data_IF_046599201720
#
_entry.id   IF_046599201720
#
_cell.length_a   1.000
_cell.length_b   1.000
_cell.length_c   1.000
_cell.angle_alpha   90.00
_cell.angle_beta   90.00
_cell.angle_gamma   90.00
#
_symmetry.space_group_name_H-M   'P 1'
#
loop_
_entity.id
_entity.type
_entity.pdbx_description
1 polymer ?
#
# COMPACT_ATOMS: atom_id res chain seq x y z
N UNK A 1 -11.13 -8.57 -20.50
CA UNK A 1 -9.39 -8.87 -20.07
C UNK A 1 -8.77 -7.68 -18.90
N UNK A 2 -9.83 -6.82 -18.78
CA UNK A 2 -9.21 -5.91 -17.30
C UNK A 2 -8.97 -6.44 -15.92
N UNK A 3 -10.94 -7.58 -15.74
CA UNK A 3 -10.97 -8.05 -14.46
C UNK A 3 -9.58 -8.83 -14.19
N UNK A 4 -8.65 -9.72 -15.41
CA UNK A 4 -7.88 -10.37 -14.80
C UNK A 4 -6.34 -9.27 -14.66
N UNK A 5 -6.24 -8.47 -15.24
CA UNK A 5 -5.04 -7.30 -15.23
C UNK A 5 -5.37 -6.87 -13.42
N UNK A 6 -6.28 -6.27 -13.25
CA UNK A 6 -6.43 -5.68 -11.83
C UNK A 6 -6.49 -6.83 -10.49
N UNK A 7 -6.78 -8.03 -11.08
CA UNK A 7 -6.60 -9.16 -10.06
C UNK A 7 -5.03 -9.31 -9.81
N UNK A 8 -4.02 -9.60 -11.01
CA UNK A 8 -3.05 -9.93 -10.90
C UNK A 8 -2.23 -9.01 -10.25
N UNK A 9 -2.78 -7.34 -10.38
CA UNK A 9 -1.89 -6.03 -9.90
C UNK A 9 -2.32 -6.11 -8.13
N UNK A 10 -4.08 -6.87 -7.85
CA UNK A 10 -4.15 -6.82 -6.34
C UNK A 10 -3.03 -8.30 -5.67
N UNK A 11 -2.77 -9.15 -6.41
CA UNK A 11 -2.02 -10.33 -6.12
C UNK A 11 -0.68 -9.65 -5.84
N UNK A 12 -0.20 -9.07 -6.57
CA UNK A 12 1.18 -8.57 -6.40
C UNK A 12 1.36 -7.36 -5.48
N UNK A 13 0.64 -6.95 -5.25
CA UNK A 13 0.61 -5.56 -4.26
C UNK A 13 0.15 -6.40 -2.76
N UNK A 14 -0.39 -8.06 -2.68
CA UNK A 14 -0.36 -8.40 -1.66
C UNK A 14 0.78 -8.86 -1.02
N UNK A 15 1.21 -9.88 -2.03
CA UNK A 15 3.04 -10.21 -2.11
C UNK A 15 4.24 -9.06 -1.51
N UNK A 16 4.14 -7.89 -2.03
CA UNK A 16 5.11 -6.96 -2.07
C UNK A 16 4.98 -6.28 -0.76
N UNK A 17 3.61 -6.16 -0.75
CA UNK A 17 3.07 -5.86 1.09
C UNK A 17 3.71 -7.02 1.97
N UNK A 18 3.74 -8.34 1.90
CA UNK A 18 3.92 -9.40 3.10
C UNK A 18 5.70 -9.23 2.99
N UNK A 19 5.96 -9.30 1.85
CA UNK A 19 7.24 -9.37 1.62
C UNK A 19 8.35 -7.93 2.44
N UNK A 20 7.36 -6.94 2.75
CA UNK A 20 7.71 -5.64 3.40
C UNK A 20 7.73 -6.43 5.01
N UNK A 21 6.47 -6.79 5.37
CA UNK A 21 5.90 -7.15 6.73
C UNK A 21 7.32 -8.52 7.14
N UNK A 22 8.01 -9.17 6.63
CA UNK A 22 8.59 -10.34 6.45
C UNK A 22 10.26 -9.78 6.73
N UNK A 23 10.24 -8.74 5.91
CA UNK A 23 11.78 -7.91 6.35
C UNK A 23 11.43 -7.43 7.68
N UNK A 24 10.89 -6.27 7.87
CA UNK A 24 10.12 -5.95 9.10
C UNK A 24 10.20 -6.60 10.08
N UNK A 25 9.54 -7.70 10.01
CA UNK A 25 9.46 -8.62 11.28
C UNK A 25 11.33 -9.35 11.68
N UNK A 26 12.14 -9.34 10.70
CA UNK A 26 13.74 -9.72 11.13
C UNK A 26 14.31 -8.48 11.36
N UNK A 27 14.10 -7.00 10.99
CA UNK A 27 14.77 -5.85 11.34
C UNK A 27 13.72 -4.78 11.98
N UNK A 28 13.06 -4.71 12.83
CA UNK A 28 12.33 -4.12 13.71
C UNK A 28 12.99 -2.44 14.03
N UNK A 29 14.10 -2.20 13.82
CA UNK A 29 14.36 -0.51 13.65
C UNK A 29 14.34 -0.30 13.18
N UNK A 30 14.51 -0.45 11.71
CA UNK A 30 13.98 -0.12 10.24
C UNK A 30 12.42 0.45 10.64
N UNK A 31 10.89 -0.29 11.00
CA UNK A 31 9.77 0.33 11.45
C UNK A 31 9.95 1.65 12.44
N UNK A 32 10.69 1.49 13.56
CA UNK A 32 10.91 2.35 14.56
C UNK A 32 11.85 3.61 13.90
N UNK A 33 11.94 3.62 13.18
CA UNK A 33 13.25 4.68 12.25
C UNK A 33 12.36 5.79 12.90
N UNK A 34 12.18 6.77 13.11
CA UNK A 34 11.49 8.31 13.20
C UNK A 34 11.66 9.42 11.90
N UNK A 35 12.79 8.78 10.54
CA UNK A 35 12.44 9.18 9.39
C UNK A 35 11.67 8.54 8.59
N UNK A 36 10.92 8.85 7.15
CA UNK A 36 10.65 7.88 6.14
C UNK A 36 12.15 7.44 5.72
N UNK A 37 11.66 5.85 5.66
CA UNK A 37 12.69 4.64 5.08
C UNK A 37 11.68 3.92 3.79
N UNK A 38 12.52 3.81 2.54
CA UNK A 38 12.42 3.03 1.80
C UNK A 38 13.11 1.98 1.56
N UNK A 39 12.78 0.71 1.51
CA UNK A 39 13.57 -0.57 1.63
C UNK A 39 13.70 -0.78 -0.10
N UNK A 40 14.69 -0.81 -0.29
CA UNK A 40 15.37 -1.39 -1.75
C UNK A 40 15.32 -2.86 -2.04
N UNK A 41 14.91 -2.76 -3.55
CA UNK A 41 14.12 -4.11 -4.19
C UNK A 41 15.05 -5.58 -3.60
N UNK A 42 16.24 -5.18 -3.23
CA UNK A 42 17.08 -6.58 -2.63
C UNK A 42 16.58 -6.86 -1.04
N UNK A 43 15.98 -5.91 -0.38
CA UNK A 43 15.60 -5.96 0.72
C UNK A 43 14.42 -6.42 0.71
N UNK A 44 13.59 -6.28 -0.45
CA UNK A 44 12.33 -6.48 0.05
C UNK A 44 12.28 -7.90 -1.18
N UNK A 45 13.33 -8.28 -1.52
CA UNK A 45 13.44 -9.45 -2.92
C UNK A 45 12.27 -9.37 -3.85
N UNK A 46 11.48 -8.77 -3.84
CA UNK A 46 10.85 -8.53 -4.82
C UNK A 46 10.70 -7.12 -5.91
N UNK A 47 10.56 -7.47 -7.38
CA UNK A 47 10.86 -6.40 -8.18
C UNK A 47 9.19 -6.28 -8.70
N UNK A 48 8.47 -5.61 -8.29
CA UNK A 48 6.95 -5.55 -8.56
C UNK A 48 6.92 -5.13 -10.53
N UNK A 49 6.12 -5.62 -11.35
CA UNK A 49 5.74 -5.26 -12.75
C UNK A 49 4.94 -4.22 -12.71
N UNK A 50 3.90 -4.14 -11.51
CA UNK A 50 2.68 -2.78 -11.05
C UNK A 50 3.79 -1.64 -10.72
N UNK A 51 3.43 -0.58 -10.72
CA UNK A 51 3.46 0.43 -10.53
C UNK A 51 3.49 0.64 -8.65
N UNK A 52 3.56 -0.17 -7.71
CA UNK A 52 3.87 -0.39 -6.57
C UNK A 52 4.93 0.88 -5.95
N UNK A 53 4.20 1.51 -5.03
CA UNK A 53 5.29 1.77 -3.95
C UNK A 53 5.12 2.00 -2.29
N UNK A 54 6.14 2.49 -1.41
CA UNK A 54 5.89 2.47 -0.31
C UNK A 54 6.78 3.14 0.12
N UNK A 55 6.33 3.54 1.47
CA UNK A 55 7.13 4.46 2.77
C UNK A 55 6.85 3.46 4.02
N UNK A 56 7.71 4.15 5.03
CA UNK A 56 7.58 3.46 6.12
C UNK A 56 7.88 4.93 7.02
N UNK A 57 6.95 5.22 7.96
CA UNK A 57 7.09 6.12 8.80
C UNK A 57 6.04 5.76 10.06
N UNK A 58 6.22 6.55 10.98
CA UNK A 58 5.40 6.51 12.09
C UNK A 58 4.47 5.21 12.76
N UNK A 59 5.88 4.34 12.65
CA UNK A 59 5.54 2.59 12.88
C UNK A 59 4.31 2.01 12.10
N UNK A 60 4.28 2.54 10.40
CA UNK A 60 3.32 2.00 9.97
C UNK A 60 4.17 1.68 8.33
N UNK A 61 3.28 1.05 7.42
CA UNK A 61 3.77 0.81 6.30
C UNK A 61 2.31 0.99 5.38
N UNK A 62 2.46 2.69 4.30
CA UNK A 62 2.11 2.92 3.35
C UNK A 62 2.45 2.03 1.94
N UNK A 63 1.37 1.52 1.44
CA UNK A 63 1.68 1.12 0.07
C UNK A 63 0.82 1.78 -1.01
N UNK A 64 1.09 1.70 -2.17
CA UNK A 64 0.38 2.67 -2.62
C UNK A 64 0.34 2.46 -4.60
N UNK A 65 -0.51 2.72 -5.26
CA UNK A 65 -0.50 2.56 -6.56
C UNK A 65 -1.67 3.86 -7.47
N UNK A 66 -1.22 4.25 -8.45
CA UNK A 66 -2.15 4.76 -9.26
C UNK A 66 -3.05 4.16 -9.37
N UNK A 67 -4.55 5.00 -9.66
CA UNK A 67 -6.12 4.88 -9.51
C UNK A 67 -5.93 3.58 -11.07
N UNK A 68 -6.75 2.36 -10.52
CA UNK A 68 -7.01 1.54 -11.44
C UNK A 68 -8.42 1.54 -11.73
N UNK A 69 -9.51 1.40 -12.26
CA UNK A 69 -10.56 0.94 -12.67
C UNK A 69 -10.74 -0.58 -11.77
N UNK A 70 -11.19 -0.54 -10.93
CA UNK A 70 -11.74 -2.16 -10.35
C UNK A 70 -10.36 -2.59 -9.50
N UNK A 71 -9.20 -2.01 -8.98
CA UNK A 71 -8.35 -2.12 -8.53
C UNK A 71 -8.87 -2.22 -6.94
N UNK A 72 -9.07 -1.50 -6.17
CA UNK A 72 -9.85 -1.42 -5.23
C UNK A 72 -10.85 -2.95 -5.11
N UNK A 73 -11.45 -2.62 -5.68
CA UNK A 73 -12.61 -3.95 -5.92
C UNK A 73 -11.87 -5.52 -5.52
N UNK A 74 -10.84 -5.49 -6.51
CA UNK A 74 -9.71 -6.70 -6.50
C UNK A 74 -8.75 -6.85 -5.02
N UNK A 75 -8.51 -5.44 -4.83
CA UNK A 75 -7.59 -5.27 -3.78
C UNK A 75 -8.31 -5.97 -2.50
N UNK A 76 -9.65 -5.31 -2.18
CA UNK A 76 -10.86 -5.74 -0.88
C UNK A 76 -10.81 -7.25 -1.21
N UNK A 77 -10.90 -7.95 -2.20
CA UNK A 77 -11.26 -9.08 -2.22
C UNK A 77 -9.33 -9.99 -1.94
N UNK A 78 -8.73 -9.50 -2.61
CA UNK A 78 -7.44 -10.30 -2.09
C UNK A 78 -7.12 -10.28 -1.09
N UNK A 79 -7.61 -8.72 -0.12
CA UNK A 79 -7.20 -8.96 1.81
C UNK A 79 -8.62 -9.74 2.30
N UNK A 80 -9.54 -10.01 1.89
CA UNK A 80 -10.50 -10.42 2.70
C UNK A 80 -11.28 -9.17 3.22
N UNK A 81 -11.35 -7.54 2.75
CA UNK A 81 -11.49 -6.94 4.13
C UNK A 81 -10.96 -6.59 5.14
N UNK A 82 -9.83 -7.42 5.39
CA UNK A 82 -8.90 -7.24 6.72
C UNK A 82 -7.86 -5.76 6.84
N UNK A 83 -7.83 -5.27 5.35
CA UNK A 83 -6.93 -4.45 4.92
C UNK A 83 -7.55 -2.82 5.15
N UNK A 84 -6.73 -2.02 5.69
CA UNK A 84 -7.15 -0.41 5.56
C UNK A 84 -6.76 0.05 4.49
N UNK A 85 -7.93 0.21 3.38
CA UNK A 85 -7.52 0.45 2.16
C UNK A 85 -8.36 1.74 2.28
N UNK A 86 -8.10 3.03 0.92
CA UNK A 86 -8.83 3.58 0.59
C UNK A 86 -7.85 4.62 -0.25
N UNK A 87 -8.51 5.48 -0.72
CA UNK A 87 -7.95 6.87 -2.06
C UNK A 87 -7.68 8.14 -1.03
N UNK A 88 -6.74 8.58 -2.28
CA UNK A 88 -5.90 9.70 -1.32
C UNK A 88 -7.02 11.07 -1.51
N UNK A 89 -7.16 11.92 -1.01
CA UNK A 89 -7.54 13.04 -0.33
C UNK A 89 -7.52 14.41 0.35
N UNK A 90 -6.59 15.48 -0.34
CA UNK A 90 -5.99 16.41 0.60
C UNK A 90 -5.42 15.70 1.73
N UNK A 91 -4.41 14.77 1.55
CA UNK A 91 -3.70 14.42 2.27
C UNK A 91 -3.99 13.01 3.66
N UNK A 92 -5.78 13.00 3.30
CA UNK A 92 -6.32 11.81 3.62
C UNK A 92 -6.66 10.82 3.56
N UNK A 93 -7.00 9.86 4.12
CA UNK A 93 -7.36 8.72 3.07
C UNK A 93 -8.99 8.43 3.45
N UNK A 94 -9.59 7.86 2.65
CA UNK A 94 -11.22 7.90 2.48
C UNK A 94 -11.57 6.51 2.59
N UNK A 95 -12.17 5.85 2.90
CA UNK A 95 -12.49 4.37 2.76
C UNK A 95 -13.46 4.01 1.05
N UNK A 96 -13.84 3.46 0.74
CA UNK A 96 -14.99 3.59 -0.62
C UNK A 96 -16.11 3.93 -0.43
N UNK A 97 -16.34 4.38 0.35
CA UNK A 97 -17.64 4.93 0.61
C UNK A 97 -17.50 6.38 0.80
N UNK A 98 -16.48 7.43 0.62
CA UNK A 98 -16.08 8.63 1.00
C UNK A 98 -16.29 8.91 2.24
N UNK A 99 -15.91 7.97 3.52
CA UNK A 99 -15.83 8.53 4.57
C UNK A 99 -14.32 8.73 4.94
N UNK A 100 -13.70 9.74 5.82
CA UNK A 100 -12.69 9.83 6.24
C UNK A 100 -12.44 9.11 7.40
N UNK A 101 -11.15 8.10 7.15
CA UNK A 101 -10.49 7.67 7.94
C UNK A 101 -9.93 8.06 8.82
N UNK A 102 -9.91 9.85 9.03
CA UNK A 102 -8.56 10.24 10.23
C UNK A 102 -7.49 10.03 9.85
N UNK A 103 -6.80 9.07 8.99
CA UNK A 103 -5.62 8.73 8.61
C UNK A 103 -4.65 9.90 8.16
N UNK A 104 -3.74 10.63 7.89
CA UNK A 104 -2.87 11.49 7.68
C UNK A 104 -1.84 10.65 6.94
N UNK A 105 -1.50 11.27 6.17
CA UNK A 105 -0.27 10.59 4.77
C UNK A 105 0.42 11.51 4.59
N UNK A 106 1.66 10.54 4.43
CA UNK A 106 3.04 11.20 3.97
C UNK A 106 3.00 12.23 2.84
N UNK A 107 3.62 12.98 3.01
CA UNK A 107 3.46 14.41 1.16
C UNK A 107 3.63 13.43 0.30
N UNK A 108 4.49 12.61 0.07
CA UNK A 108 5.22 11.94 -0.95
C UNK A 108 3.90 11.02 -1.67
N UNK A 109 2.63 10.72 -1.27
CA UNK A 109 1.82 9.96 -1.28
C UNK A 109 0.49 10.91 -2.70
N UNK A 110 0.80 11.03 -3.39
CA UNK A 110 -0.07 11.70 -4.76
C UNK A 110 -1.61 11.60 -4.32
N UNK A 111 -2.16 12.54 -4.48
CA UNK A 111 -3.86 12.80 -4.74
C UNK A 111 -4.46 11.98 -5.79
N UNK A 112 -6.07 11.29 -5.12
CA UNK A 112 -6.32 9.89 -6.14
C UNK A 112 -5.51 8.31 -6.09
N UNK A 113 -4.47 8.37 -5.54
CA UNK A 113 -4.17 6.77 -5.15
C UNK A 113 -4.73 5.85 -4.00
N UNK A 114 -4.58 4.73 -4.68
CA UNK A 114 -4.84 3.56 -4.24
C UNK A 114 -3.99 3.51 -2.39
N UNK A 115 -4.60 3.29 -1.32
CA UNK A 115 -3.33 3.15 -0.38
C UNK A 115 -3.50 1.99 0.30
N UNK A 116 -2.91 1.24 0.47
CA UNK A 116 -2.95 -0.20 1.97
C UNK A 116 -1.97 0.66 2.93
N UNK A 117 -3.02 0.57 4.13
CA UNK A 117 -2.09 0.73 5.07
C UNK A 117 -2.02 -1.01 6.20
N UNK A 118 -0.40 -1.18 6.73
CA UNK A 118 -0.35 -2.21 7.77
C UNK A 118 0.08 -1.49 8.81
#
# INVERSE_FOLDING_TARGET
EMTTTTTQQAIETVHYINAINDYLYLHPDVINNPNEVVLTAVQIGITPHSPIQHVIVGQRVFVWQPFSPGLMAALKAQTRDSALLGSVKNHRLFDNSWRDMQIVLPARIPYGAIVYLN
#
